data_IF_395738940139
#
_entry.id   IF_395738940139
#
_cell.length_a   1.000
_cell.length_b   1.000
_cell.length_c   1.000
_cell.angle_alpha   90.00
_cell.angle_beta   90.00
_cell.angle_gamma   90.00
#
_symmetry.space_group_name_H-M   'P 1'
#
loop_
_entity.id
_entity.type
_entity.pdbx_description
1 polymer ?
#
# COMPACT_ATOMS: atom_id res chain seq x y z
N UNK A 1 4.28 -17.52 10.58
CA UNK A 1 5.71 -16.92 10.04
C UNK A 1 5.03 -17.08 8.65
N UNK A 2 5.10 -18.02 8.09
CA UNK A 2 5.36 -18.02 6.11
C UNK A 2 4.03 -17.16 5.90
N UNK A 3 2.92 -17.59 6.11
CA UNK A 3 1.84 -16.56 5.55
C UNK A 3 1.84 -15.25 5.79
N UNK A 4 2.71 -14.54 6.62
CA UNK A 4 3.09 -13.36 6.49
C UNK A 4 4.25 -12.87 5.76
N UNK A 5 5.25 -13.59 5.62
CA UNK A 5 6.21 -13.31 4.78
C UNK A 5 6.12 -13.60 3.41
N UNK A 6 5.29 -14.52 2.59
CA UNK A 6 5.13 -14.65 1.37
C UNK A 6 3.79 -15.33 1.26
N UNK A 7 2.71 -15.36 2.15
CA UNK A 7 1.55 -15.68 1.63
C UNK A 7 0.30 -14.86 0.56
N UNK A 8 0.14 -15.29 -0.04
CA UNK A 8 -0.96 -14.78 -1.34
C UNK A 8 -0.02 -15.22 -2.49
N UNK A 9 0.75 -15.02 -2.80
CA UNK A 9 1.76 -15.82 -4.04
C UNK A 9 1.44 -16.60 -4.98
N UNK A 10 1.06 -17.72 -4.46
CA UNK A 10 1.01 -19.16 -4.90
C UNK A 10 -0.63 -19.45 -5.31
N UNK A 11 -1.11 -18.49 -4.75
CA UNK A 11 -2.51 -18.52 -5.27
C UNK A 11 -2.86 -18.19 -6.47
N UNK A 12 -4.71 -18.13 -6.64
CA UNK A 12 -4.69 -17.84 -8.07
C UNK A 12 -4.61 -16.22 -8.38
N UNK A 13 -4.97 -15.86 -7.68
CA UNK A 13 -5.10 -14.35 -7.86
C UNK A 13 -3.57 -13.82 -7.40
N UNK A 14 -2.82 -14.56 -6.83
CA UNK A 14 -0.94 -13.91 -6.78
C UNK A 14 -0.42 -14.28 -7.95
N UNK A 15 -0.74 -15.79 -8.34
CA UNK A 15 -0.34 -16.04 -9.95
C UNK A 15 -0.35 -15.28 -11.33
N UNK A 16 -1.98 -14.88 -11.53
CA UNK A 16 -2.72 -13.59 -12.51
C UNK A 16 -1.57 -12.56 -11.95
N UNK A 17 -1.83 -12.05 -11.12
CA UNK A 17 -0.96 -11.01 -10.98
C UNK A 17 0.39 -10.52 -11.52
N UNK A 18 1.27 -11.50 -11.19
CA UNK A 18 2.39 -11.98 -11.67
C UNK A 18 2.62 -12.11 -13.23
N UNK A 19 1.62 -12.99 -14.08
CA UNK A 19 1.38 -13.16 -14.88
C UNK A 19 0.92 -11.94 -15.90
N UNK A 20 0.16 -11.23 -15.09
CA UNK A 20 -0.37 -9.71 -15.57
C UNK A 20 0.88 -8.78 -16.63
N UNK A 21 1.96 -8.88 -14.85
CA UNK A 21 2.84 -8.17 -14.79
C UNK A 21 4.68 -8.88 -15.97
N UNK A 22 4.43 -9.80 -16.59
CA UNK A 22 5.36 -10.11 -17.19
C UNK A 22 4.81 -10.30 -18.63
N UNK A 23 3.51 -10.53 -18.65
CA UNK A 23 3.28 -10.03 -20.26
C UNK A 23 2.67 -9.03 -21.04
N UNK A 24 3.08 -7.55 -19.94
CA UNK A 24 3.58 -6.31 -20.34
C UNK A 24 5.18 -5.63 -20.65
N UNK A 25 5.75 -6.24 -21.87
CA UNK A 25 6.80 -5.99 -22.81
C UNK A 25 7.14 -3.97 -22.15
N UNK A 26 8.19 -4.18 -22.00
CA UNK A 26 9.02 -2.47 -21.83
C UNK A 26 9.57 -2.98 -23.00
N UNK A 27 9.98 -1.51 -23.38
CA UNK A 27 10.19 -1.57 -25.26
C UNK A 27 11.93 -0.72 -25.01
N UNK A 28 12.89 -0.92 -25.63
CA UNK A 28 14.09 -0.49 -25.23
C UNK A 28 13.80 0.73 -26.28
N UNK A 29 14.74 1.96 -25.64
CA UNK A 29 14.84 3.06 -27.29
C UNK A 29 16.64 3.46 -26.67
N UNK A 30 17.18 2.50 -27.80
CA UNK A 30 18.81 2.55 -27.62
C UNK A 30 19.03 4.63 -28.11
N UNK A 31 20.02 5.26 -27.67
CA UNK A 31 20.96 5.82 -28.06
C UNK A 31 19.89 7.85 -27.69
N UNK A 32 18.85 7.46 -26.68
CA UNK A 32 18.86 8.57 -26.16
C UNK A 32 19.51 8.96 -24.77
N UNK A 33 19.33 10.14 -24.98
CA UNK A 33 20.56 10.94 -23.81
C UNK A 33 19.47 11.02 -22.47
N UNK A 34 19.83 9.87 -21.28
CA UNK A 34 19.37 10.34 -19.55
C UNK A 34 20.36 10.64 -18.94
N UNK A 35 21.05 11.51 -19.30
CA UNK A 35 22.53 12.12 -18.30
C UNK A 35 21.21 12.74 -17.46
N UNK A 36 21.55 12.66 -16.32
CA UNK A 36 21.14 13.88 -15.30
C UNK A 36 19.68 12.97 -14.98
N UNK A 37 19.31 12.14 -15.67
CA UNK A 37 17.90 11.54 -14.77
C UNK A 37 17.59 11.57 -13.25
N UNK A 38 16.28 11.35 -13.06
CA UNK A 38 16.12 10.83 -11.96
C UNK A 38 14.57 10.22 -11.84
N UNK A 39 14.10 9.52 -10.45
CA UNK A 39 13.28 8.54 -10.30
C UNK A 39 12.43 9.86 -9.04
N UNK A 40 12.41 11.15 -8.56
CA UNK A 40 12.00 12.25 -7.96
C UNK A 40 10.85 12.36 -8.18
N UNK A 41 9.82 12.05 -7.36
CA UNK A 41 8.38 13.03 -7.17
C UNK A 41 7.78 14.08 -6.19
N UNK A 42 6.93 14.22 -6.70
CA UNK A 42 5.96 15.08 -6.24
C UNK A 42 4.91 14.13 -5.41
N UNK A 43 4.42 13.78 -4.17
CA UNK A 43 3.18 13.49 -3.58
C UNK A 43 2.31 13.86 -3.02
N UNK A 44 1.82 14.60 -2.50
CA UNK A 44 0.83 15.01 -1.70
C UNK A 44 1.36 16.11 -0.86
N UNK A 45 2.06 16.89 -1.68
CA UNK A 45 2.98 17.87 -0.57
C UNK A 45 4.51 17.44 -0.42
N UNK A 46 4.89 15.83 -0.92
CA UNK A 46 6.06 15.74 -0.03
C UNK A 46 6.99 15.14 -1.29
N UNK A 47 8.06 15.78 -1.12
CA UNK A 47 9.16 15.28 -2.26
C UNK A 47 9.68 14.11 -1.43
N UNK A 48 9.46 12.84 -2.46
CA UNK A 48 10.33 11.82 -2.39
C UNK A 48 11.29 11.65 -3.29
N UNK A 49 12.15 10.69 -2.67
CA UNK A 49 13.67 10.51 -3.76
C UNK A 49 13.25 9.70 -5.09
N UNK A 50 12.17 8.45 -4.49
CA UNK A 50 11.52 7.70 -5.77
C UNK A 50 10.34 7.35 -5.42
N UNK A 51 9.19 6.86 -6.34
CA UNK A 51 7.55 6.09 -6.99
C UNK A 51 8.04 4.83 -6.06
N UNK A 52 9.07 4.30 -4.96
CA UNK A 52 8.69 3.16 -4.27
C UNK A 52 8.53 3.37 -2.95
N UNK A 53 7.06 3.28 -2.19
CA UNK A 53 6.52 3.08 -1.38
C UNK A 53 6.62 1.73 -0.38
N UNK A 54 6.91 1.78 0.94
CA UNK A 54 6.64 0.33 1.62
C UNK A 54 5.18 0.26 1.59
N UNK A 55 4.80 -0.80 1.45
CA UNK A 55 3.69 -1.08 1.70
C UNK A 55 2.91 -1.12 3.02
N UNK A 56 1.54 -1.34 3.57
CA UNK A 56 1.41 -1.51 4.70
C UNK A 56 1.39 -3.19 5.13
N UNK A 57 2.04 -3.48 5.80
CA UNK A 57 1.84 -4.87 6.31
C UNK A 57 1.77 -4.77 7.65
N UNK A 58 1.20 -6.25 8.39
CA UNK A 58 0.86 -6.14 9.46
C UNK A 58 2.24 -7.06 10.36
N UNK A 59 2.21 -7.15 11.52
CA UNK A 59 3.14 -7.78 12.51
C UNK A 59 4.59 -8.06 11.94
N UNK A 60 5.05 -7.07 11.67
CA UNK A 60 6.57 -7.34 11.47
C UNK A 60 7.50 -7.83 12.47
N UNK A 61 7.15 -7.86 13.34
CA UNK A 61 8.04 -8.41 14.29
C UNK A 61 8.29 -9.83 14.06
N UNK A 62 7.12 -10.66 13.74
CA UNK A 62 7.67 -11.80 13.29
C UNK A 62 8.34 -12.21 12.17
N UNK A 63 9.05 -11.08 11.96
CA UNK A 63 10.41 -10.92 10.62
C UNK A 63 11.62 -11.25 11.50
N UNK A 64 11.79 -9.51 12.14
CA UNK A 64 12.95 -8.97 13.20
C UNK A 64 12.14 -8.35 14.20
N UNK A 65 13.02 -8.87 15.20
CA UNK A 65 12.52 -8.17 16.72
C UNK A 65 12.10 -6.51 16.37
N UNK A 66 13.14 -5.62 15.60
CA UNK A 66 12.90 -4.40 15.50
C UNK A 66 11.96 -4.09 14.39
N UNK A 67 10.94 -5.05 14.00
CA UNK A 67 9.94 -4.67 13.44
C UNK A 67 9.84 -3.44 12.28
N UNK A 68 8.43 -2.83 12.45
CA UNK A 68 8.05 -1.56 11.56
C UNK A 68 8.93 -0.61 12.07
N UNK A 69 9.49 -0.49 13.44
CA UNK A 69 10.91 0.75 13.40
C UNK A 69 12.00 0.55 12.33
N UNK A 70 12.35 -0.44 12.17
CA UNK A 70 13.64 -1.11 11.43
C UNK A 70 13.08 -0.09 9.38
N UNK A 71 12.06 -1.02 9.22
CA UNK A 71 11.08 -0.69 7.93
C UNK A 71 10.92 0.81 7.75
N UNK A 72 10.63 1.48 8.96
CA UNK A 72 10.88 2.94 8.38
C UNK A 72 11.95 4.04 8.94
N UNK A 73 12.85 3.40 10.09
CA UNK A 73 14.44 4.16 9.54
C UNK A 73 14.45 4.06 8.09
N UNK A 74 14.77 2.63 7.94
CA UNK A 74 15.44 2.29 6.24
C UNK A 74 14.80 3.27 5.16
N UNK A 75 12.84 3.39 5.06
CA UNK A 75 12.57 3.76 4.29
C UNK A 75 12.94 5.62 4.48
N UNK A 76 12.96 5.69 5.45
CA UNK A 76 13.60 7.07 5.80
C UNK A 76 14.97 7.75 4.84
N UNK A 77 16.16 6.79 5.31
CA UNK A 77 17.14 6.90 5.16
C UNK A 77 17.45 6.59 3.34
N UNK A 78 16.20 6.09 2.76
CA UNK A 78 16.35 5.89 1.31
C UNK A 78 15.80 6.94 0.70
N UNK A 79 15.15 8.14 1.23
CA UNK A 79 14.82 9.14 0.78
C UNK A 79 12.65 8.72 0.15
N UNK A 80 12.46 7.43 0.85
CA UNK A 80 11.67 6.86 0.51
C UNK A 80 10.30 7.23 1.15
N UNK A 81 8.79 6.36 1.21
CA UNK A 81 8.06 6.73 2.48
C UNK A 81 7.57 4.93 3.06
N UNK A 82 7.14 5.38 3.97
CA UNK A 82 6.26 4.09 3.97
C UNK A 82 5.30 4.22 4.83
N UNK A 83 3.88 3.38 4.26
CA UNK A 83 2.28 3.53 5.02
C UNK A 83 2.65 2.38 5.75
N UNK A 84 2.09 2.74 7.34
CA UNK A 84 2.65 1.90 8.27
C UNK A 84 0.84 1.20 8.82
N UNK A 85 0.88 -0.10 9.20
CA UNK A 85 -0.21 -0.47 9.43
C UNK A 85 -0.94 -0.57 10.34
N UNK A 86 -2.57 -0.65 10.17
CA UNK A 86 -3.10 -0.71 11.71
C UNK A 86 -2.57 -1.95 12.28
N UNK A 87 -1.96 -2.61 11.50
CA UNK A 87 -1.88 -4.08 12.68
C UNK A 87 -0.54 -4.28 12.87
N UNK A 88 0.39 -3.10 13.40
CA UNK A 88 1.73 -2.63 13.13
C UNK A 88 2.10 -3.40 14.67
N UNK A 89 2.47 -3.97 14.68
CA UNK A 89 3.32 -5.10 16.11
C UNK A 89 4.25 -4.65 17.16
N UNK A 90 4.30 -2.79 16.77
CA UNK A 90 4.58 -2.01 17.51
C UNK A 90 4.26 -0.46 17.62
N UNK A 91 4.20 0.49 18.79
CA UNK A 91 3.44 1.24 18.85
C UNK A 91 3.52 2.40 18.15
N UNK A 92 2.68 3.19 16.94
CA UNK A 92 2.51 4.02 16.36
C UNK A 92 3.53 5.64 16.62
N UNK A 93 3.46 5.65 17.92
CA UNK A 93 4.54 6.60 18.20
C UNK A 93 5.87 6.53 18.35
N UNK A 94 6.17 5.26 18.36
CA UNK A 94 7.17 4.63 18.52
C UNK A 94 8.10 4.68 16.88
N UNK A 95 7.42 4.00 16.17
CA UNK A 95 7.37 3.49 14.77
C UNK A 95 7.41 5.39 14.08
N UNK A 96 6.57 6.08 14.74
CA UNK A 96 6.95 7.55 14.11
C UNK A 96 7.98 8.16 14.29
N UNK A 97 8.88 8.24 15.31
CA UNK A 97 9.86 8.41 16.03
C UNK A 97 11.66 7.72 15.41
N UNK A 98 11.20 6.50 15.10
CA UNK A 98 12.02 5.74 14.42
C UNK A 98 12.68 6.63 13.32
N UNK A 99 11.23 6.53 12.38
CA UNK A 99 11.63 7.64 10.69
C UNK A 99 12.30 9.08 10.90
N UNK A 100 12.14 9.30 11.98
CA UNK A 100 12.58 11.16 12.07
C UNK A 100 12.47 11.76 11.08
N UNK A 101 10.71 11.42 10.19
CA UNK A 101 10.08 12.33 9.01
C UNK A 101 8.62 11.92 9.13
N UNK A 102 7.84 12.73 8.83
CA UNK A 102 6.02 12.05 8.60
C UNK A 102 6.16 11.16 8.02
N UNK A 103 5.26 9.73 8.51
CA UNK A 103 5.01 8.68 7.71
C UNK A 103 3.48 8.68 7.14
N UNK A 104 3.17 7.46 6.45
CA UNK A 104 1.73 7.44 6.50
C UNK A 104 1.05 5.99 7.56
N UNK A 105 -0.09 6.44 7.20
CA UNK A 105 -1.17 5.45 8.29
C UNK A 105 -1.85 4.40 7.48
N UNK A 106 -2.27 3.72 7.38
CA UNK A 106 -3.06 2.87 6.74
C UNK A 106 -4.33 2.54 8.22
N UNK A 107 -5.33 3.13 7.59
CA UNK A 107 -6.70 2.61 8.65
C UNK A 107 -7.21 1.26 7.90
N UNK A 108 -7.73 0.86 8.96
CA UNK A 108 -8.83 -0.62 9.07
C UNK A 108 -9.79 0.48 9.92
N UNK A 109 -10.95 -0.14 9.20
CA UNK A 109 -12.11 0.09 9.86
C UNK A 109 -12.23 -0.59 11.55
N UNK A 110 -12.58 -0.14 12.65
CA UNK A 110 -12.76 -0.41 13.64
C UNK A 110 -14.14 -1.08 14.30
N UNK A 111 -14.69 -1.48 13.58
CA UNK A 111 -16.45 -1.42 14.06
C UNK A 111 -16.82 -0.56 13.93
N UNK A 112 -16.89 0.29 14.50
CA UNK A 112 -17.67 1.92 14.60
C UNK A 112 -16.65 3.41 14.76
N UNK A 113 -17.51 4.34 14.30
CA UNK A 113 -17.04 5.43 14.29
C UNK A 113 -16.23 6.03 15.38
N UNK A 114 -16.41 5.50 16.34
CA UNK A 114 -15.92 6.15 17.63
C UNK A 114 -14.38 5.16 17.77
N UNK A 115 -14.02 4.16 17.98
CA UNK A 115 -13.22 3.01 17.91
C UNK A 115 -12.28 3.47 16.58
N UNK A 116 -12.75 4.08 15.41
CA UNK A 116 -11.77 4.07 14.11
C UNK A 116 -11.51 5.77 14.37
N UNK A 117 -12.31 6.43 15.08
CA UNK A 117 -11.63 8.08 15.64
C UNK A 117 -10.59 7.72 16.43
N UNK A 118 -11.18 7.31 17.42
CA UNK A 118 -9.66 7.23 18.41
C UNK A 118 -8.27 6.77 18.00
N UNK A 119 -8.05 5.46 16.95
CA UNK A 119 -7.20 4.88 16.47
C UNK A 119 -6.48 6.39 15.69
N UNK A 120 -7.63 6.99 14.88
CA UNK A 120 -7.33 7.92 13.35
C UNK A 120 -6.52 8.84 14.37
N UNK A 121 -7.28 9.68 15.43
CA UNK A 121 -6.50 10.71 16.50
C UNK A 121 -5.45 10.71 16.68
N UNK A 122 -4.92 9.18 17.53
CA UNK A 122 -3.63 8.98 17.46
C UNK A 122 -2.81 8.82 16.90
N UNK A 123 -2.91 8.31 15.58
CA UNK A 123 -1.95 8.15 14.47
C UNK A 123 -1.76 10.03 14.18
N UNK A 124 -2.58 10.83 13.94
CA UNK A 124 -2.58 12.16 13.29
C UNK A 124 -2.03 13.19 14.68
N UNK A 125 -1.79 12.43 16.13
CA UNK A 125 -1.37 12.75 16.73
C UNK A 125 0.49 12.55 16.86
N UNK A 126 0.37 11.30 16.51
CA UNK A 126 1.91 10.47 16.33
C UNK A 126 2.71 11.49 15.20
N UNK A 127 2.06 12.31 14.19
CA UNK A 127 2.98 12.81 13.23
C UNK A 127 2.55 12.54 12.11
N UNK A 128 1.59 11.51 12.03
CA UNK A 128 1.12 10.99 10.73
C UNK A 128 0.60 11.66 9.60
N UNK A 129 1.11 11.90 8.31
CA UNK A 129 0.51 13.27 7.56
C UNK A 129 -0.28 12.67 6.26
N UNK A 130 -0.50 11.41 6.39
CA UNK A 130 -1.06 10.77 5.36
C UNK A 130 -2.34 9.58 5.46
N UNK A 131 -3.42 9.15 5.17
CA UNK A 131 -4.52 8.09 5.32
C UNK A 131 -4.90 7.45 4.44
N UNK A 132 -4.54 6.08 4.48
CA UNK A 132 -4.98 4.78 3.54
C UNK A 132 -6.07 4.05 4.10
N UNK A 133 -7.18 4.55 3.83
CA UNK A 133 -8.43 3.67 4.09
C UNK A 133 -8.54 2.55 2.75
N UNK A 134 -8.08 0.99 3.76
CA UNK A 134 -7.93 -0.16 3.24
C UNK A 134 -9.62 -0.33 3.74
N UNK A 135 -10.41 -1.17 2.43
CA UNK A 135 -11.52 -1.15 1.82
C UNK A 135 -12.31 -2.55 1.57
N UNK A 136 -10.53 -3.46 0.76
CA UNK A 136 -10.93 -4.94 0.29
C UNK A 136 -10.88 -5.93 1.56
N UNK A 137 -10.68 -5.34 3.01
CA UNK A 137 -10.99 -6.30 3.51
C UNK A 137 -11.00 -5.81 5.25
N UNK A 138 -12.36 -5.42 4.89
CA UNK A 138 -13.35 -5.04 6.12
C UNK A 138 -13.24 -5.73 7.35
N UNK A 139 -12.81 -7.37 7.37
CA UNK A 139 -12.63 -7.85 8.97
C UNK A 139 -11.03 -8.96 8.59
N UNK A 140 -10.26 -8.00 9.57
CA UNK A 140 -9.08 -8.71 9.81
C UNK A 140 -9.31 -9.79 11.07
N UNK A 141 -9.14 -11.05 10.52
CA UNK A 141 -8.84 -12.03 11.88
C UNK A 141 -7.36 -12.52 11.49
N UNK A 142 -6.38 -12.66 12.52
CA UNK A 142 -5.20 -13.10 11.57
C UNK A 142 -4.86 -14.87 11.49
N UNK A 143 -4.65 -14.76 10.25
CA UNK A 143 -4.89 -16.55 9.10
C UNK A 143 -3.52 -17.50 9.93
N UNK A 144 -3.80 -17.14 10.67
CA UNK A 144 -2.36 -17.91 11.88
C UNK A 144 -2.89 -17.58 13.27
N UNK A 145 -2.40 -18.35 14.05
CA UNK A 145 -2.06 -18.45 15.73
C UNK A 145 -0.65 -17.20 15.50
N UNK A 146 -0.53 -16.18 16.15
CA UNK A 146 0.62 -15.54 16.37
C UNK A 146 1.38 -15.86 17.63
N UNK A 147 2.66 -15.59 17.90
CA UNK A 147 3.63 -16.20 18.59
C UNK A 147 3.10 -14.97 19.83
N UNK A 148 2.99 -15.68 21.27
CA UNK A 148 2.43 -14.44 22.89
C UNK A 148 3.08 -13.89 22.40
N UNK A 149 4.29 -13.17 22.36
CA UNK A 149 4.40 -11.76 22.35
C UNK A 149 4.29 -10.83 20.57
N UNK A 150 4.03 -11.20 20.07
CA UNK A 150 3.49 -10.67 18.56
C UNK A 150 2.16 -10.55 18.75
N UNK A 151 1.38 -9.00 18.52
CA UNK A 151 0.26 -8.04 18.31
C UNK A 151 0.09 -7.50 17.78
N UNK A 152 -0.84 -6.95 17.05
CA UNK A 152 -1.12 -5.79 17.03
C UNK A 152 -1.49 -4.73 18.02
N UNK A 153 -0.61 -3.98 18.56
CA UNK A 153 -0.43 -3.06 19.88
C UNK A 153 -1.41 -1.99 19.77
N UNK A 154 -1.58 -1.61 18.28
CA UNK A 154 -2.25 -0.38 18.34
C UNK A 154 -3.86 -0.30 18.45
N UNK A 155 -4.64 -1.33 18.00
CA UNK A 155 -6.01 -1.60 18.26
C UNK A 155 -6.30 -2.32 19.24
N UNK A 156 -7.92 -1.97 19.71
CA UNK A 156 -8.41 -3.05 20.84
C UNK A 156 -9.26 -4.70 20.38
N UNK A 157 -9.04 -5.54 20.56
CA UNK A 157 -9.57 -6.58 20.05
C UNK A 157 -10.79 -6.42 20.29
N UNK A 158 -11.50 -7.11 18.76
CA UNK A 158 -12.73 -6.74 17.83
C UNK A 158 -13.81 -7.45 19.33
N UNK A 159 -15.30 -7.10 19.53
CA UNK A 159 -16.04 -7.11 20.07
C UNK A 159 -16.15 -8.47 19.56
N UNK A 160 -16.68 -9.89 20.36
CA UNK A 160 -18.00 -10.35 19.88
C UNK A 160 -19.06 -10.38 20.29
N UNK A 161 -19.63 -10.67 18.81
CA UNK A 161 -21.27 -10.29 18.65
C UNK A 161 -22.09 -12.07 18.62
N UNK A 162 -22.71 -12.10 19.95
CA UNK A 162 -23.60 -13.54 20.12
C UNK A 162 -24.45 -13.53 18.61
N UNK A 163 -24.25 -14.06 17.81
CA UNK A 163 -25.40 -14.54 17.30
C UNK A 163 -26.59 -15.34 17.55
N UNK A 164 -27.77 -15.11 16.54
CA UNK A 164 -29.04 -15.71 17.19
C UNK A 164 -29.20 -17.51 16.25
N UNK A 165 -30.01 -18.13 16.66
CA UNK A 165 -29.84 -19.27 15.69
C UNK A 165 -30.70 -18.71 14.12
N UNK A 166 -30.07 -19.23 13.44
CA UNK A 166 -30.44 -18.88 11.86
C UNK A 166 -29.69 -17.99 11.51
N UNK A 167 -29.17 -16.84 11.94
CA UNK A 167 -28.09 -16.15 11.51
C UNK A 167 -26.96 -16.72 10.69
N UNK A 168 -26.78 -15.87 9.79
CA UNK A 168 -25.20 -16.40 8.86
C UNK A 168 -24.40 -15.62 9.56
N UNK A 169 -22.96 -16.39 10.10
CA UNK A 169 -21.69 -16.04 10.39
C UNK A 169 -20.94 -15.04 9.98
N UNK A 170 -20.76 -15.00 8.46
CA UNK A 170 -20.20 -13.98 7.59
C UNK A 170 -21.30 -12.47 7.79
N UNK A 171 -22.09 -12.86 7.62
CA UNK A 171 -23.18 -11.72 7.06
C UNK A 171 -24.00 -10.74 8.31
N UNK A 172 -24.07 -11.86 9.51
CA UNK A 172 -24.78 -10.99 10.29
C UNK A 172 -23.66 -11.52 11.91
N UNK A 173 -22.59 -11.97 11.53
CA UNK A 173 -21.46 -11.43 12.23
C UNK A 173 -20.10 -10.41 11.75
N UNK A 174 -19.47 -11.28 10.57
CA UNK A 174 -18.26 -10.66 10.66
C UNK A 174 -18.74 -9.21 9.80
N UNK A 175 -19.38 -9.03 8.62
CA UNK A 175 -19.99 -7.81 7.78
C UNK A 175 -20.66 -6.85 8.67
N UNK A 176 -21.21 -7.17 9.60
CA UNK A 176 -22.51 -6.53 10.37
C UNK A 176 -22.08 -5.17 10.71
N UNK A 177 -20.91 -5.14 10.91
CA UNK A 177 -20.36 -3.75 11.84
C UNK A 177 -18.87 -3.25 10.26
N UNK A 178 -19.29 -4.03 9.06
CA UNK A 178 -18.28 -3.48 8.21
C UNK A 178 -18.47 -1.87 7.65
N UNK A 179 -17.48 -1.33 7.29
CA UNK A 179 -17.89 -0.19 6.76
C UNK A 179 -18.55 0.08 5.65
N UNK A 180 -19.25 1.21 5.26
CA UNK A 180 -20.31 1.54 4.58
C UNK A 180 -19.58 2.84 3.62
N UNK A 181 -20.11 3.33 2.58
CA UNK A 181 -19.89 4.62 1.66
C UNK A 181 -20.06 5.98 2.86
N UNK A 182 -20.86 5.92 3.41
CA UNK A 182 -21.46 7.08 4.21
C UNK A 182 -20.38 6.89 5.42
N UNK A 183 -19.48 5.93 5.97
CA UNK A 183 -18.60 6.28 6.47
C UNK A 183 -16.92 6.36 6.15
N UNK A 184 -16.91 6.26 4.85
CA UNK A 184 -15.95 7.03 4.24
C UNK A 184 -16.00 8.62 3.79
N UNK A 185 -16.92 9.41 3.87
CA UNK A 185 -18.11 10.39 3.66
C UNK A 185 -17.55 11.30 4.90
N UNK A 186 -18.11 10.22 6.44
CA UNK A 186 -17.53 11.01 7.78
C UNK A 186 -15.88 10.90 7.74
N UNK A 187 -15.04 9.88 7.70
CA UNK A 187 -14.03 9.56 7.37
C UNK A 187 -13.58 11.34 7.11
N UNK A 188 -13.49 11.22 5.97
CA UNK A 188 -13.04 12.32 4.97
C UNK A 188 -13.70 13.88 6.08
N UNK A 189 -14.82 13.96 6.39
CA UNK A 189 -15.09 15.59 7.12
C UNK A 189 -14.08 15.38 8.66
N UNK A 190 -13.92 14.06 9.37
CA UNK A 190 -12.92 14.34 10.60
C UNK A 190 -11.38 14.24 9.49
N UNK A 191 -10.68 14.23 8.25
CA UNK A 191 -9.70 14.01 8.27
C UNK A 191 -9.29 15.31 7.06
N UNK A 192 -10.09 17.15 7.49
CA UNK A 192 -10.28 18.01 6.12
C UNK A 192 -8.54 18.38 5.71
N UNK A 193 -7.75 18.24 6.53
CA UNK A 193 -6.35 18.51 6.18
C UNK A 193 -5.03 18.00 6.03
N UNK A 194 -5.80 16.42 5.84
CA UNK A 194 -4.83 15.29 5.76
C UNK A 194 -5.36 14.52 4.62
N UNK A 195 -4.43 14.42 3.64
CA UNK A 195 -4.45 13.35 2.63
C UNK A 195 -5.15 12.18 2.98
N UNK A 196 -6.47 12.04 2.07
CA UNK A 196 -7.28 10.51 2.62
C UNK A 196 -7.35 9.67 1.29
N UNK A 197 -6.66 8.68 1.02
CA UNK A 197 -6.53 7.81 -0.07
C UNK A 197 -7.47 6.42 0.05
N UNK A 198 -7.54 6.10 -0.38
CA UNK A 198 -9.03 4.88 -0.26
C UNK A 198 -7.83 3.76 -1.18
N UNK A 199 -7.92 2.33 -0.49
CA UNK A 199 -6.80 1.22 -0.97
C UNK A 199 -8.00 0.17 -1.43
N UNK A 200 -7.78 -0.53 -2.50
CA UNK A 200 -8.37 -2.33 -2.21
C UNK A 200 -9.25 -1.83 -3.39
N UNK A 201 -9.29 -0.96 -4.31
CA UNK A 201 -10.22 -0.47 -5.58
C UNK A 201 -9.73 -1.24 -6.56
N UNK A 202 -11.10 -2.04 -7.12
CA UNK A 202 -10.71 -3.01 -8.47
C UNK A 202 -11.57 -2.38 -9.13
N UNK A 203 -12.52 -1.28 -9.05
CA UNK A 203 -13.83 -0.86 -9.68
C UNK A 203 -13.74 0.57 -10.31
N UNK A 204 -13.74 0.58 -11.59
CA UNK A 204 -13.35 2.25 -12.17
C UNK A 204 -14.58 2.76 -11.60
N UNK A 205 -16.18 2.42 -11.30
CA UNK A 205 -16.78 3.34 -10.39
C UNK A 205 -16.64 3.31 -9.23
N UNK A 206 -16.50 2.83 -8.45
CA UNK A 206 -16.11 2.52 -6.52
C UNK A 206 -14.52 3.70 -6.92
N UNK A 207 -13.59 3.42 -7.93
CA UNK A 207 -12.85 4.80 -7.12
C UNK A 207 -13.50 5.97 -7.64
N UNK A 208 -14.08 6.44 -8.77
CA UNK A 208 -15.12 7.75 -9.19
C UNK A 208 -15.73 7.87 -7.97
N UNK A 209 -16.59 7.30 -7.54
CA UNK A 209 -17.18 7.57 -6.08
C UNK A 209 -16.35 7.83 -4.93
N UNK A 210 -15.66 7.38 -4.74
CA UNK A 210 -14.36 7.57 -3.32
C UNK A 210 -13.81 9.06 -3.84
N UNK A 211 -13.39 9.44 -4.83
CA UNK A 211 -13.29 10.83 -5.44
C UNK A 211 -14.09 11.78 -4.81
N UNK A 212 -15.46 11.38 -5.19
CA UNK A 212 -16.73 12.61 -5.84
C UNK A 212 -16.97 12.25 -3.52
N UNK A 213 -17.00 11.31 -2.91
CA UNK A 213 -16.39 11.64 -1.66
C UNK A 213 -15.23 12.03 -0.75
N UNK A 214 -14.81 13.03 -1.47
CA UNK A 214 -13.73 13.30 -1.35
C UNK A 214 -12.22 12.92 -0.74
N UNK A 215 -11.78 11.72 -1.60
CA UNK A 215 -10.42 11.10 -1.30
C UNK A 215 -9.41 11.57 -2.34
N UNK A 216 -8.41 11.85 -2.02
CA UNK A 216 -7.30 12.76 -2.51
C UNK A 216 -7.00 11.43 -3.51
N UNK A 217 -6.85 10.63 -3.02
CA UNK A 217 -5.94 9.28 -4.57
C UNK A 217 -6.72 8.09 -4.33
N UNK A 218 -6.23 6.78 -4.87
CA UNK A 218 -6.69 6.06 -5.18
C UNK A 218 -5.72 5.20 -5.34
N UNK A 219 -5.38 3.80 -4.35
CA UNK A 219 -4.92 2.52 -4.62
C UNK A 219 -4.96 1.18 -5.08
N UNK A 220 -5.13 1.45 -6.09
CA UNK A 220 -5.46 0.15 -7.11
C UNK A 220 -4.86 -1.14 -6.40
N UNK A 221 -5.21 -2.17 -5.82
CA UNK A 221 -4.99 -3.27 -5.43
C UNK A 221 -5.61 -4.11 -5.50
N UNK A 222 -5.16 -5.96 -4.88
CA UNK A 222 -6.06 -7.04 -4.64
C UNK A 222 -5.37 -7.50 -3.24
N UNK A 223 -4.89 -6.44 -2.75
CA UNK A 223 -4.06 -7.13 -1.53
C UNK A 223 -2.96 -8.09 -1.59
N UNK A 224 -2.48 -7.89 -2.99
CA UNK A 224 -1.34 -8.85 -3.35
C UNK A 224 -1.72 -10.47 -3.42
N UNK A 225 -3.55 -10.35 -3.63
CA UNK A 225 -3.70 -12.18 -3.69
C UNK A 225 -4.33 -12.82 -2.17
N UNK A 226 -4.09 -11.89 -1.05
CA UNK A 226 -4.34 -12.60 0.27
C UNK A 226 -6.24 -12.23 0.13
N UNK A 227 -7.12 -12.00 0.05
CA UNK A 227 -8.24 -11.60 0.02
C UNK A 227 -8.84 -12.12 -0.59
N UNK A 228 -9.93 -12.13 -1.82
CA UNK A 228 -9.94 -12.72 -2.94
C UNK A 228 -9.88 -13.35 -3.59
N UNK A 229 -9.29 -15.03 -3.54
CA UNK A 229 -8.37 -15.72 -4.16
C UNK A 229 -8.70 -15.46 -5.72
N UNK A 230 -10.06 -15.52 -6.29
CA UNK A 230 -10.74 -15.17 -8.05
C UNK A 230 -10.66 -13.20 -7.80
N UNK A 231 -10.03 -12.38 -7.46
CA UNK A 231 -10.15 -11.25 -7.88
C UNK A 231 -9.34 -11.24 -9.23
N UNK A 232 -9.51 -9.91 -9.74
CA UNK A 232 -9.00 -9.76 -11.67
C UNK A 232 -7.33 -9.45 -10.80
N UNK A 233 -6.24 -9.56 -11.73
CA UNK A 233 -5.12 -9.15 -11.41
C UNK A 233 -5.03 -7.35 -11.63
N UNK A 234 -4.42 -6.75 -10.17
CA UNK A 234 -4.63 -5.74 -9.88
C UNK A 234 -4.24 -4.50 -11.20
N UNK A 235 -3.13 -4.72 -11.77
CA UNK A 235 -2.49 -3.97 -13.14
C UNK A 235 -3.70 -4.14 -14.15
N UNK A 236 -4.28 -5.15 -14.54
CA UNK A 236 -5.70 -4.85 -15.50
C UNK A 236 -6.91 -3.86 -14.78
N UNK A 237 -6.98 -3.54 -14.03
CA UNK A 237 -7.58 -2.51 -13.84
C UNK A 237 -7.17 -1.12 -13.55
N UNK A 238 -5.82 -1.07 -13.44
CA UNK A 238 -4.80 0.54 -13.42
C UNK A 238 -5.38 1.27 -14.37
N UNK A 239 -6.00 1.01 -15.66
CA UNK A 239 -5.65 2.11 -16.44
C UNK A 239 -7.36 2.79 -16.84
N UNK A 240 -8.46 1.39 -16.28
CA UNK A 240 -9.96 1.82 -16.44
C UNK A 240 -9.90 2.77 -14.87
N UNK A 241 -9.16 2.25 -13.93
CA UNK A 241 -9.67 3.28 -12.69
C UNK A 241 -9.18 4.90 -12.65
N UNK A 242 -7.66 5.03 -13.44
CA UNK A 242 -7.26 6.47 -13.57
C UNK A 242 -8.04 6.98 -14.63
N UNK A 243 -8.98 6.71 -15.68
CA UNK A 243 -9.73 6.93 -16.32
C UNK A 243 -10.69 7.09 -16.10
N UNK A 244 -11.50 6.83 -14.72
CA UNK A 244 -12.40 7.51 -13.64
C UNK A 244 -12.42 8.47 -13.42
N UNK A 245 -10.92 8.48 -12.44
CA UNK A 245 -10.66 9.63 -11.32
C UNK A 245 -10.07 10.70 -12.02
N UNK A 246 -9.73 10.85 -13.31
CA UNK A 246 -8.81 11.72 -14.21
C UNK A 246 -7.21 11.92 -13.84
N UNK A 247 -6.73 12.71 -14.32
CA UNK A 247 -5.75 12.86 -14.34
C UNK A 247 -5.44 13.54 -13.05
N UNK A 248 -5.77 14.98 -12.23
CA UNK A 248 -5.50 15.67 -11.17
C UNK A 248 -5.50 14.38 -9.84
N UNK A 249 -6.01 13.41 -9.42
CA UNK A 249 -5.90 12.44 -8.74
C UNK A 249 -5.04 11.50 -8.89
N UNK A 250 -4.23 11.35 -7.58
CA UNK A 250 -2.84 10.70 -8.42
C UNK A 250 -3.41 8.85 -7.80
N UNK A 251 -3.02 7.89 -8.91
CA UNK A 251 -3.35 6.73 -8.99
C UNK A 251 -2.31 6.11 -8.31
N UNK A 252 -2.37 5.32 -6.87
CA UNK A 252 -1.21 4.24 -6.80
C UNK A 252 -1.07 3.30 -7.41
N UNK A 253 -0.51 2.35 -7.00
CA UNK A 253 -0.31 0.61 -7.60
C UNK A 253 -0.12 -0.22 -6.43
N UNK A 254 -0.42 -1.50 -6.06
CA UNK A 254 0.38 -2.48 -5.42
C UNK A 254 -0.14 -3.71 -6.01
N UNK A 255 0.35 -4.95 -5.48
CA UNK A 255 0.25 -6.18 -6.03
C UNK A 255 0.83 -6.76 -6.95
N UNK A 256 2.39 -7.13 -6.41
CA UNK A 256 2.91 -8.14 -7.22
C UNK A 256 4.26 -7.13 -7.65
N UNK A 257 4.68 -6.42 -6.89
CA UNK A 257 5.60 -5.24 -7.69
C UNK A 257 6.83 -6.23 -6.59
N UNK A 258 8.04 -6.92 -7.61
CA UNK A 258 9.37 -7.79 -7.00
C UNK A 258 9.99 -6.93 -7.81
N UNK A 259 10.08 -6.28 -8.94
CA UNK A 259 11.52 -5.61 -9.39
C UNK A 259 11.12 -4.57 -9.71
N UNK A 260 11.82 -3.53 -9.98
CA UNK A 260 11.75 -1.85 -10.05
C UNK A 260 11.24 -2.02 -12.19
N UNK A 261 11.58 -3.42 -12.33
CA UNK A 261 10.79 -3.48 -13.95
C UNK A 261 9.48 -3.19 -13.88
N UNK A 262 9.10 -4.24 -12.82
CA UNK A 262 7.63 -4.30 -12.17
C UNK A 262 6.91 -3.19 -12.05
N UNK A 263 7.71 -1.92 -11.35
CA UNK A 263 7.26 -0.50 -10.75
C UNK A 263 7.20 -0.03 -12.72
N UNK A 264 8.42 0.30 -13.11
CA UNK A 264 8.32 0.89 -14.48
C UNK A 264 7.05 0.73 -14.96
N UNK A 265 6.89 -1.24 -15.59
CA UNK A 265 4.90 -1.41 -16.08
C UNK A 265 4.04 -0.29 -15.39
N UNK A 266 4.12 -0.37 -13.95
CA UNK A 266 2.94 0.16 -13.44
C UNK A 266 3.04 1.15 -13.33
N UNK A 267 4.42 2.44 -13.83
CA UNK A 267 4.15 3.80 -13.89
C UNK A 267 4.21 4.30 -14.96
N UNK A 268 4.56 3.33 -16.27
CA UNK A 268 4.38 3.13 -17.83
C UNK A 268 2.11 3.08 -17.76
N UNK A 269 1.85 2.72 -17.17
CA UNK A 269 0.23 2.53 -17.10
C UNK A 269 -0.42 3.96 -16.60
N UNK A 270 0.44 4.87 -16.04
CA UNK A 270 -0.17 5.65 -15.19
C UNK A 270 -0.03 5.84 -13.41
N UNK A 271 0.21 4.49 -12.84
CA UNK A 271 0.42 5.13 -11.59
C UNK A 271 1.54 6.47 -11.31
N UNK A 272 1.46 7.13 -10.46
CA UNK A 272 2.27 8.34 -9.43
C UNK A 272 3.05 7.43 -8.63
N UNK A 273 3.08 6.15 -8.31
CA UNK A 273 3.82 5.46 -7.54
C UNK A 273 3.19 3.93 -7.00
N UNK A 274 4.19 3.03 -6.60
CA UNK A 274 3.90 1.73 -6.26
C UNK A 274 4.06 1.33 -4.43
N UNK A 275 3.08 0.50 -4.52
CA UNK A 275 3.38 0.28 -2.98
C UNK A 275 4.82 -1.31 -3.05
N UNK A 276 5.59 -1.30 -2.40
CA UNK A 276 5.91 -2.74 -2.46
C UNK A 276 6.08 -3.31 -1.23
N UNK A 277 5.14 -4.65 -1.25
CA UNK A 277 5.15 -5.81 0.20
C UNK A 277 6.15 -6.30 0.37
N UNK A 278 6.16 -7.60 -0.09
CA UNK A 278 6.98 -8.74 0.04
C UNK A 278 8.53 -9.25 0.24
N UNK A 279 9.09 -7.98 -0.69
CA UNK A 279 10.21 -7.92 -1.02
C UNK A 279 11.55 -6.82 -0.13
N UNK A 280 10.29 -5.87 0.56
CA UNK A 280 11.47 -5.39 2.12
C UNK A 280 11.33 -6.15 3.26
N UNK A 281 10.09 -7.11 3.02
CA UNK A 281 10.18 -8.08 4.60
C UNK A 281 11.37 -8.85 4.17
N UNK A 282 11.50 -9.63 3.20
CA UNK A 282 12.58 -10.54 2.96
C UNK A 282 13.78 -10.01 3.59
N UNK A 283 13.91 -8.36 2.88
CA UNK A 283 15.29 -7.95 3.88
C UNK A 283 15.04 -7.97 4.80
N UNK A 284 13.92 -7.07 5.27
CA UNK A 284 13.79 -7.10 7.18
C UNK A 284 14.07 -8.49 7.81
N UNK A 285 13.72 -9.58 7.46
CA UNK A 285 14.12 -10.86 8.08
C UNK A 285 15.34 -11.45 7.61
N UNK A 286 16.21 -10.99 6.16
CA UNK A 286 17.72 -11.30 6.52
C UNK A 286 18.66 -10.09 6.91
N UNK A 287 18.01 -8.70 7.39
CA UNK A 287 19.23 -7.74 7.71
C UNK A 287 18.38 -7.00 8.35
N UNK A 288 17.48 -6.77 8.65
CA UNK A 288 16.63 -5.57 9.80
C UNK A 288 16.41 -4.38 9.06
N UNK A 289 17.46 -3.36 9.23
CA UNK A 289 17.01 -1.87 8.88
C UNK A 289 17.89 -1.87 7.59
N UNK A 290 18.75 -2.43 7.11
CA UNK A 290 19.83 -2.53 6.26
C UNK A 290 19.40 -3.04 5.24
N UNK A 291 19.06 -4.74 5.56
CA UNK A 291 17.93 -5.41 4.68
C UNK A 291 16.99 -4.50 4.03
N UNK A 292 16.20 -3.89 4.45
CA UNK A 292 15.40 -3.48 3.89
C UNK A 292 15.88 -2.17 2.97
N UNK A 293 16.94 -1.56 3.36
CA UNK A 293 17.56 -0.20 2.82
C UNK A 293 18.13 -0.52 1.60
N UNK A 294 18.62 -1.88 1.41
CA UNK A 294 19.32 -2.58 0.81
C UNK A 294 18.04 -3.05 -0.39
N UNK A 295 17.39 -4.19 -0.08
CA UNK A 295 16.09 -4.00 -1.33
C UNK A 295 15.47 -2.59 -1.84
N UNK A 296 15.32 -1.46 -1.18
CA UNK A 296 14.87 -0.13 -1.45
C UNK A 296 15.81 -0.13 -2.40
N UNK A 297 17.32 0.27 -2.12
CA UNK A 297 18.44 0.67 -3.12
C UNK A 297 18.06 0.00 -4.65
N UNK A 298 18.29 -1.71 -4.54
CA UNK A 298 18.21 -2.53 -5.15
C UNK A 298 16.62 -2.36 -6.24
N UNK A 299 15.75 -2.00 -5.64
CA UNK A 299 14.43 -1.78 -6.17
C UNK A 299 15.44 -0.44 -7.11
N UNK A 300 15.18 0.54 -6.61
CA UNK A 300 15.54 1.89 -7.33
C UNK A 300 16.55 1.81 -8.81
N UNK A 301 17.73 1.32 -8.08
CA UNK A 301 18.84 0.98 -9.41
C UNK A 301 18.06 0.05 -10.44
N UNK A 302 17.21 -0.67 -10.02
CA UNK A 302 16.53 -1.60 -11.26
C UNK A 302 15.39 -1.13 -12.09
N UNK A 303 14.83 0.06 -11.21
CA UNK A 303 13.82 1.13 -11.56
C UNK A 303 14.69 2.07 -13.01
N UNK A 304 15.96 2.88 -12.21
CA UNK A 304 16.67 3.53 -13.09
C UNK A 304 17.44 2.57 -13.92
N UNK A 305 18.20 1.53 -14.11
CA UNK A 305 18.30 1.21 -15.26
C UNK A 305 17.04 0.76 -16.25
N UNK A 306 15.76 0.02 -16.00
CA UNK A 306 14.85 -0.20 -16.61
C UNK A 306 14.81 1.24 -17.49
N UNK A 307 14.20 2.64 -16.95
CA UNK A 307 14.34 4.03 -17.41
C UNK A 307 15.26 4.13 -18.60
N UNK A 308 16.59 3.67 -18.19
CA UNK A 308 17.13 4.47 -18.69
C UNK A 308 17.61 3.50 -19.86
N UNK A 309 17.50 1.79 -19.93
CA UNK A 309 17.26 1.41 -21.40
C UNK A 309 15.71 1.58 -21.85
N UNK A 310 15.18 2.20 -21.87
CA UNK A 310 13.73 2.62 -21.96
C UNK A 310 14.06 3.87 -22.88
N UNK A 311 15.07 4.85 -22.54
CA UNK A 311 15.36 6.46 -23.20
C UNK A 311 14.88 7.16 -21.70
N UNK A 312 14.17 7.07 -21.02
CA UNK A 312 13.60 8.05 -19.88
C UNK A 312 14.46 8.36 -19.04
N UNK A 313 14.95 9.80 -18.97
CA UNK A 313 15.25 10.05 -17.89
C UNK A 313 14.93 10.46 -16.52
N UNK A 314 13.55 10.61 -17.05
CA UNK A 314 12.72 10.94 -15.34
C UNK A 314 11.63 10.56 -15.91
N UNK A 315 10.29 10.21 -14.50
CA UNK A 315 8.69 9.70 -14.29
C UNK A 315 8.12 10.95 -15.33
N UNK A 316 8.37 12.03 -15.66
CA UNK A 316 7.61 12.47 -16.53
C UNK A 316 7.58 12.09 -17.81
N UNK A 317 8.59 11.82 -18.29
CA UNK A 317 9.10 11.35 -19.70
C UNK A 317 8.09 9.84 -19.70
N UNK A 318 8.39 8.70 -18.86
CA UNK A 318 7.27 7.47 -18.26
C UNK A 318 6.19 8.11 -18.74
N UNK A 319 5.59 9.02 -18.35
CA UNK A 319 4.00 9.49 -18.14
C UNK A 319 3.68 10.20 -19.55
N UNK A 320 4.42 10.41 -20.17
CA UNK A 320 4.10 11.13 -21.77
C UNK A 320 4.57 9.86 -22.45
N UNK A 321 4.65 9.01 -22.48
CA UNK A 321 4.61 7.86 -23.34
C UNK A 321 3.51 7.01 -23.48
N UNK A 322 2.22 7.40 -22.55
CA UNK A 322 0.57 6.50 -22.41
C UNK A 322 -0.07 6.48 -24.00
N UNK A 323 0.79 7.50 -25.12
CA UNK A 323 0.41 7.42 -26.15
C UNK A 323 1.03 6.46 -27.41
N UNK A 324 1.64 5.64 -26.92
CA UNK A 324 2.15 5.37 -27.63
C UNK A 324 2.54 3.78 -27.93
#
# INVERSE_FOLDING_TARGET
MWHYLDGGRDTVCGRANRAALDAMPLRPRPLVDVRGGHTRIELFGETLGHPLLLAPIAYQRLQHPDGECASAMAAAAQDGQMVVSTLASQPLEQIARAAEKPLWFQLYWQGDRERTARLLDRALAAGYRCVVFTVDAPIKLAASPLPADVRAVNIEPPGQRPLRPGQSEVFDGWMADAPGWDDLAWLRARTPEVPLLIKGVLHAADAARAVDLGCDGVVVSNHGGRVLDCAPPALSCLTEVIAAVGDDVPVLFDSGIDSGADALRALSLGARAVLVGRPYLWGLAAGGALGVAHVIRLLRDELEMSMALCGRATLADVSADRCG
#
